data_IF_967875902269
#
_entry.id   IF_967875902269
#
_cell.length_a   1.000
_cell.length_b   1.000
_cell.length_c   1.000
_cell.angle_alpha   90.00
_cell.angle_beta   90.00
_cell.angle_gamma   90.00
#
_symmetry.space_group_name_H-M   'P 1'
#
loop_
_entity.id
_entity.type
_entity.pdbx_description
1 polymer ?
#
# COMPACT_ATOMS: atom_id res chain seq x y z
N UNK A 1 -23.60 -14.21 -21.09
CA UNK A 1 -23.01 -12.64 -20.42
C UNK A 1 -21.54 -13.65 -21.20
N UNK A 2 -21.35 -12.29 -22.11
CA UNK A 2 -20.25 -12.50 -22.92
C UNK A 2 -18.63 -12.23 -21.92
N UNK A 3 -17.89 -13.20 -21.49
CA UNK A 3 -16.42 -12.88 -20.34
C UNK A 3 -16.21 -11.75 -21.51
N UNK A 4 -16.12 -10.58 -20.53
CA UNK A 4 -15.23 -9.25 -20.90
C UNK A 4 -13.40 -10.15 -21.29
N UNK A 5 -13.47 -9.94 -22.55
CA UNK A 5 -11.45 -10.29 -23.22
C UNK A 5 -10.89 -9.43 -21.95
N UNK A 6 -10.02 -10.07 -21.47
CA UNK A 6 -9.04 -9.67 -20.70
C UNK A 6 -8.03 -9.28 -21.53
N UNK A 7 -7.31 -7.88 -21.18
CA UNK A 7 -6.33 -7.06 -21.72
C UNK A 7 -5.33 -6.82 -20.54
N UNK A 8 -3.93 -6.78 -21.52
CA UNK A 8 -2.92 -5.59 -20.34
C UNK A 8 -3.74 -4.98 -19.56
N UNK A 9 -4.12 -3.54 -20.38
CA UNK A 9 -4.83 -2.43 -20.00
C UNK A 9 -5.90 -2.97 -18.27
N UNK A 10 -6.86 -3.53 -18.84
CA UNK A 10 -7.55 -4.59 -18.12
C UNK A 10 -7.17 -5.03 -16.62
N UNK A 11 -5.72 -5.96 -16.66
CA UNK A 11 -4.93 -6.28 -16.00
C UNK A 11 -4.43 -5.11 -15.01
N UNK A 12 -3.61 -3.86 -15.69
CA UNK A 12 -3.38 -2.96 -14.68
C UNK A 12 -4.33 -2.18 -14.15
N UNK A 13 -5.54 -2.25 -14.23
CA UNK A 13 -6.41 -1.27 -13.69
C UNK A 13 -7.21 -1.97 -12.72
N UNK A 14 -7.12 -3.36 -12.95
CA UNK A 14 -7.58 -4.34 -11.90
C UNK A 14 -6.73 -4.84 -10.28
N UNK A 15 -5.17 -4.43 -10.72
CA UNK A 15 -4.08 -4.39 -9.60
C UNK A 15 -4.27 -2.86 -9.26
N UNK A 16 -4.40 -2.02 -9.53
CA UNK A 16 -4.52 -0.57 -8.42
C UNK A 16 -4.92 -0.43 -7.16
N UNK A 17 -6.06 -1.49 -6.97
CA UNK A 17 -6.53 -1.70 -5.95
C UNK A 17 -5.38 -1.83 -5.06
N UNK A 18 -4.34 -2.29 -5.31
CA UNK A 18 -2.99 -2.60 -3.67
C UNK A 18 -2.45 -1.71 -3.48
N UNK A 19 -1.88 -0.86 -4.75
CA UNK A 19 -1.79 0.66 -4.28
C UNK A 19 -2.52 1.30 -3.53
N UNK A 20 -4.09 1.37 -4.08
CA UNK A 20 -4.41 2.23 -3.11
C UNK A 20 -5.10 2.03 -1.80
N UNK A 21 -4.69 0.98 -1.76
CA UNK A 21 -5.12 0.25 -0.15
C UNK A 21 -3.95 0.03 0.66
N UNK A 22 -2.59 0.19 0.19
CA UNK A 22 -1.29 0.22 1.31
C UNK A 22 -1.22 1.80 1.49
N UNK A 23 -1.87 2.50 0.56
CA UNK A 23 -1.65 3.92 0.78
C UNK A 23 -2.50 4.44 1.99
N UNK A 24 -3.96 3.93 1.64
CA UNK A 24 -4.91 3.96 2.89
C UNK A 24 -4.39 3.21 4.14
N UNK A 25 -3.59 2.59 4.23
CA UNK A 25 -3.12 1.76 5.69
C UNK A 25 -1.69 3.15 5.62
N UNK A 26 -1.01 3.19 5.03
CA UNK A 26 0.02 4.14 5.73
C UNK A 26 -0.42 5.79 6.08
N UNK A 27 -1.43 6.05 5.26
CA UNK A 27 -2.28 7.20 5.78
C UNK A 27 -2.75 7.39 7.05
N UNK A 28 -3.77 6.10 7.51
CA UNK A 28 -4.14 5.78 8.75
C UNK A 28 -3.34 5.63 9.85
N UNK A 29 -1.92 5.02 9.64
CA UNK A 29 -1.10 5.03 10.54
C UNK A 29 -0.19 6.62 10.42
N UNK A 30 -0.01 7.64 9.78
CA UNK A 30 0.38 8.77 9.94
C UNK A 30 -0.82 9.38 11.01
N UNK A 31 -2.39 9.12 10.51
CA UNK A 31 -3.36 9.64 11.53
C UNK A 31 -3.35 9.20 12.94
N UNK A 32 -2.79 8.18 13.30
CA UNK A 32 -2.72 7.81 14.56
C UNK A 32 -1.91 8.63 14.99
N UNK A 33 -0.29 8.55 14.40
CA UNK A 33 0.97 8.78 14.90
C UNK A 33 0.71 10.59 15.18
N UNK A 34 0.41 11.16 14.61
CA UNK A 34 -0.48 12.47 14.85
C UNK A 34 -1.40 13.14 15.76
N UNK A 35 -2.12 12.10 16.21
CA UNK A 35 -2.81 12.54 17.28
C UNK A 35 -2.07 11.96 18.35
N UNK A 36 -1.09 10.70 18.68
CA UNK A 36 -0.43 10.55 20.09
C UNK A 36 0.12 12.02 19.95
N UNK A 37 1.21 12.22 18.89
CA UNK A 37 1.97 13.76 19.16
C UNK A 37 1.14 14.74 19.69
N UNK A 38 -0.07 14.66 19.66
CA UNK A 38 -1.38 16.12 20.80
C UNK A 38 -1.14 15.59 22.52
N UNK A 39 -0.59 14.69 22.50
CA UNK A 39 -1.05 14.34 24.11
C UNK A 39 0.32 14.22 24.44
N UNK A 40 1.83 14.63 24.10
CA UNK A 40 3.05 14.86 24.10
C UNK A 40 3.16 15.95 25.19
N UNK A 41 3.74 15.84 26.54
CA UNK A 41 4.28 17.13 26.97
C UNK A 41 5.24 17.90 26.75
N UNK A 42 5.60 19.01 25.98
CA UNK A 42 6.94 19.65 25.24
C UNK A 42 7.59 19.91 26.16
N UNK A 43 7.56 19.77 27.44
CA UNK A 43 8.60 20.61 28.52
C UNK A 43 9.53 19.84 28.52
N UNK A 44 9.69 18.48 28.79
CA UNK A 44 10.47 17.31 28.62
C UNK A 44 11.74 16.95 27.20
N UNK A 45 12.56 17.06 27.40
CA UNK A 45 13.64 16.53 25.75
C UNK A 45 12.70 15.18 25.20
N UNK A 46 12.77 14.31 26.00
CA UNK A 46 12.56 13.16 25.61
C UNK A 46 10.91 13.26 24.50
N UNK A 47 9.83 13.93 25.15
CA UNK A 47 8.45 14.26 24.59
C UNK A 47 9.33 15.35 23.35
N UNK A 48 10.02 15.99 23.34
CA UNK A 48 10.49 17.14 22.06
C UNK A 48 11.15 16.17 21.35
N UNK A 49 11.77 15.06 21.75
CA UNK A 49 12.67 14.06 20.66
C UNK A 49 11.56 13.52 19.96
N UNK A 50 10.61 12.70 20.71
CA UNK A 50 9.65 12.02 20.38
C UNK A 50 8.47 12.19 19.17
N UNK A 51 8.35 13.47 19.76
CA UNK A 51 7.62 14.42 18.34
C UNK A 51 8.30 14.66 17.14
N UNK A 52 9.69 15.41 17.52
CA UNK A 52 10.79 15.21 16.28
C UNK A 52 10.74 14.16 15.32
N UNK A 53 10.44 13.21 15.83
CA UNK A 53 10.71 11.76 15.04
C UNK A 53 9.32 11.23 14.77
N UNK A 54 7.92 11.45 15.27
CA UNK A 54 7.13 11.25 14.07
C UNK A 54 6.22 12.68 13.56
N UNK A 55 6.95 13.94 14.00
CA UNK A 55 6.81 14.67 12.89
C UNK A 55 7.24 14.19 11.66
N UNK A 56 8.38 13.86 11.71
CA UNK A 56 8.81 13.54 10.44
C UNK A 56 8.34 12.12 9.65
N UNK A 57 8.12 11.12 10.68
CA UNK A 57 7.12 10.28 10.44
C UNK A 57 6.43 10.02 9.66
N UNK A 58 4.81 11.21 9.89
CA UNK A 58 3.60 11.27 9.19
C UNK A 58 3.65 11.97 8.33
N UNK A 59 4.92 12.84 8.16
CA UNK A 59 5.06 13.32 6.68
C UNK A 59 5.48 12.44 5.42
N UNK A 60 6.51 11.33 6.06
CA UNK A 60 6.96 10.77 5.37
C UNK A 60 5.97 9.64 4.90
N UNK A 61 4.61 9.07 5.43
CA UNK A 61 3.96 8.28 5.32
C UNK A 61 2.58 8.86 4.81
N UNK A 62 2.39 10.39 4.85
CA UNK A 62 1.40 11.39 3.79
C UNK A 62 2.19 11.10 2.50
N UNK A 63 3.18 11.57 2.28
CA UNK A 63 3.99 11.66 0.73
C UNK A 63 3.59 10.24 0.03
N UNK A 64 4.27 9.25 0.45
CA UNK A 64 4.32 7.62 0.48
C UNK A 64 2.78 7.70 -0.11
N UNK A 65 1.87 7.31 0.95
CA UNK A 65 0.01 7.44 0.25
C UNK A 65 -0.10 8.38 -0.88
N UNK A 66 -0.08 9.28 -0.55
CA UNK A 66 -0.12 10.42 -2.09
C UNK A 66 0.39 10.20 -3.06
N UNK A 67 1.65 9.27 -3.31
CA UNK A 67 2.46 8.64 -4.12
C UNK A 67 1.57 7.45 -4.99
N UNK A 68 1.33 6.36 -3.44
CA UNK A 68 0.44 4.90 -3.65
C UNK A 68 -1.08 5.71 -4.69
N UNK A 69 -1.82 6.38 -3.95
CA UNK A 69 -2.91 6.52 -4.43
C UNK A 69 -3.18 7.09 -6.13
N UNK A 70 -1.98 8.49 -6.09
CA UNK A 70 -1.50 8.67 -7.75
C UNK A 70 -0.98 7.45 -8.23
N UNK A 71 -0.18 6.63 -8.19
CA UNK A 71 -0.13 5.53 -9.26
C UNK A 71 -1.41 4.54 -9.86
N UNK A 72 -1.80 4.45 -8.23
CA UNK A 72 -3.02 3.93 -8.54
C UNK A 72 -4.14 4.44 -9.50
N UNK A 73 -4.42 5.56 -9.22
CA UNK A 73 -5.46 6.63 -10.45
C UNK A 73 -5.01 6.76 -11.95
N UNK A 74 -3.51 6.41 -11.85
CA UNK A 74 -2.67 6.22 -13.44
C UNK A 74 -2.87 4.42 -13.69
N UNK A 75 -2.88 3.75 -12.93
CA UNK A 75 -2.98 2.08 -13.35
C UNK A 75 -4.66 2.20 -13.81
N UNK A 76 -5.50 2.46 -12.91
CA UNK A 76 -7.11 2.73 -13.08
C UNK A 76 -7.44 3.26 -14.68
N UNK A 77 -6.09 4.45 -15.12
CA UNK A 77 -6.45 5.22 -16.29
C UNK A 77 -6.24 4.42 -17.32
N UNK A 78 -5.12 3.45 -17.19
CA UNK A 78 -4.88 3.01 -18.14
C UNK A 78 -6.04 1.59 -18.40
N UNK A 79 -6.92 1.63 -18.10
CA UNK A 79 -7.84 0.41 -18.27
C UNK A 79 -8.51 -0.18 -20.03
N UNK A 80 -8.24 0.98 -20.45
CA UNK A 80 -8.12 1.20 -22.00
C UNK A 80 -7.24 1.21 -22.84
N UNK A 81 -6.03 1.06 -22.28
CA UNK A 81 -5.00 1.17 -22.74
C UNK A 81 -4.84 -0.17 -24.06
N UNK A 82 -4.35 0.09 -24.98
CA UNK A 82 -4.21 -0.20 -26.79
C UNK A 82 -3.40 -1.78 -26.37
N UNK A 83 -3.36 -3.05 -26.41
CA UNK A 83 -2.81 -3.99 -26.40
C UNK A 83 -1.68 -3.63 -27.56
N UNK A 84 -0.38 -3.51 -26.65
CA UNK A 84 0.87 -4.13 -27.98
C UNK A 84 1.52 -5.06 -28.41
N UNK A 85 2.16 -4.95 -29.14
CA UNK A 85 2.95 -6.33 -29.57
C UNK A 85 3.80 -7.47 -28.53
N UNK A 86 3.26 -8.39 -28.23
CA UNK A 86 4.02 -8.75 -27.32
C UNK A 86 5.27 -9.82 -28.26
N UNK A 87 6.54 -10.25 -27.62
CA UNK A 87 7.18 -11.04 -27.81
C UNK A 87 6.87 -12.69 -27.11
N UNK A 88 5.72 -13.26 -27.57
CA UNK A 88 5.48 -14.59 -26.36
C UNK A 88 6.25 -15.37 -26.05
N UNK A 89 7.44 -15.28 -26.79
CA UNK A 89 8.63 -16.63 -26.55
C UNK A 89 9.11 -15.58 -25.39
N UNK A 90 9.32 -14.63 -25.60
CA UNK A 90 10.29 -13.88 -24.21
C UNK A 90 9.38 -13.98 -23.31
N UNK A 91 7.80 -13.83 -23.04
CA UNK A 91 6.74 -13.67 -22.28
C UNK A 91 6.51 -15.06 -21.52
N UNK A 92 7.23 -16.20 -22.37
CA UNK A 92 7.40 -17.69 -21.48
C UNK A 92 8.55 -17.97 -20.96
N UNK A 93 9.48 -17.03 -21.11
CA UNK A 93 11.11 -17.74 -20.41
C UNK A 93 10.50 -17.51 -18.57
N UNK A 94 11.39 -18.23 -18.13
CA UNK A 94 11.58 -18.77 -16.84
C UNK A 94 11.84 -17.56 -16.01
N UNK A 95 12.21 -16.20 -16.17
CA UNK A 95 12.22 -15.29 -15.77
C UNK A 95 11.18 -14.69 -15.88
N UNK A 96 9.96 -14.52 -16.23
CA UNK A 96 8.92 -14.12 -16.32
C UNK A 96 7.82 -14.63 -15.00
N UNK A 97 8.09 -15.97 -15.01
CA UNK A 97 7.24 -16.60 -13.87
C UNK A 97 7.83 -16.44 -12.75
N UNK A 98 9.07 -16.39 -12.34
CA UNK A 98 10.31 -16.40 -11.17
C UNK A 98 9.70 -14.43 -11.18
N UNK A 99 10.07 -13.23 -12.48
CA UNK A 99 8.99 -12.50 -11.26
C UNK A 99 7.78 -12.40 -11.02
N UNK A 100 6.38 -13.10 -11.63
CA UNK A 100 5.38 -13.15 -10.57
C UNK A 100 5.18 -14.06 -9.41
N UNK A 101 5.99 -15.32 -9.22
CA UNK A 101 6.14 -16.01 -8.41
C UNK A 101 6.81 -15.30 -7.28
N UNK A 102 7.24 -14.12 -7.23
CA UNK A 102 8.47 -13.34 -6.21
C UNK A 102 7.49 -12.30 -6.05
N UNK A 103 6.24 -11.94 -6.88
CA UNK A 103 5.21 -10.92 -6.28
C UNK A 103 4.07 -11.77 -5.80
N UNK A 104 3.86 -13.28 -5.77
CA UNK A 104 3.13 -13.62 -5.01
C UNK A 104 3.58 -14.26 -3.83
N UNK A 105 4.20 -14.39 -3.51
CA UNK A 105 5.33 -14.70 -2.18
C UNK A 105 5.23 -13.01 -1.10
N UNK A 106 5.55 -11.85 -2.12
CA UNK A 106 5.39 -11.06 -1.34
C UNK A 106 4.14 -10.24 -0.52
N UNK A 107 2.93 -10.86 -1.66
CA UNK A 107 1.42 -10.54 -1.47
C UNK A 107 1.16 -11.21 -0.09
N UNK A 108 1.96 -12.57 0.04
CA UNK A 108 1.29 -13.94 0.81
C UNK A 108 2.15 -13.10 2.49
N UNK A 109 3.46 -12.97 2.40
CA UNK A 109 3.86 -11.93 3.52
C UNK A 109 3.27 -10.72 4.12
N UNK A 110 3.04 -9.67 2.88
CA UNK A 110 2.17 -8.33 3.09
C UNK A 110 0.65 -8.90 4.12
N UNK A 111 0.16 -9.97 3.71
CA UNK A 111 -1.29 -10.36 3.86
C UNK A 111 -1.08 -10.80 5.66
N UNK A 112 -0.16 -11.81 5.83
CA UNK A 112 0.10 -12.00 7.18
C UNK A 112 0.54 -11.65 8.01
N UNK A 113 1.21 -10.18 7.62
CA UNK A 113 1.68 -9.02 8.54
C UNK A 113 0.33 -8.60 8.42
N UNK A 114 -0.50 -7.27 7.72
CA UNK A 114 -1.81 -6.95 7.91
C UNK A 114 -2.97 -7.65 8.92
N UNK A 115 -3.08 -9.02 8.96
CA UNK A 115 -3.65 -9.88 9.63
C UNK A 115 -3.24 -10.08 10.89
N UNK A 116 -1.66 -10.10 11.28
CA UNK A 116 -1.40 -9.96 12.74
C UNK A 116 -0.98 -8.43 13.32
N UNK A 117 -1.34 -7.53 12.65
CA UNK A 117 -1.36 -5.99 13.20
C UNK A 117 -2.85 -5.59 13.23
N UNK A 118 -3.80 -5.87 12.10
CA UNK A 118 -4.88 -5.66 12.73
C UNK A 118 -5.44 -6.60 13.75
N UNK A 119 -5.07 -7.16 14.13
CA UNK A 119 -5.75 -8.50 14.99
C UNK A 119 -5.19 -7.89 16.50
N UNK A 120 -3.65 -7.09 16.76
CA UNK A 120 -3.06 -6.63 17.82
C UNK A 120 -3.86 -5.13 17.82
N UNK A 121 -3.84 -4.36 16.80
CA UNK A 121 -4.75 -2.89 16.82
C UNK A 121 -6.30 -3.03 17.39
N UNK A 122 -6.65 -4.22 17.12
CA UNK A 122 -8.50 -4.63 17.64
C UNK A 122 -8.25 -4.92 18.98
N UNK A 123 -7.25 -5.62 19.16
CA UNK A 123 -6.84 -5.64 20.77
C UNK A 123 -7.22 -5.00 21.53
N UNK A 124 -5.96 -3.69 21.28
CA UNK A 124 -5.79 -2.07 21.49
C UNK A 124 -7.16 -1.24 21.69
N UNK A 125 -8.01 -1.76 20.65
CA UNK A 125 -9.66 -0.99 20.51
C UNK A 125 -10.22 -1.47 21.77
N UNK A 126 -10.45 -2.97 21.84
CA UNK A 126 -11.26 -3.28 22.96
C UNK A 126 -10.47 -2.72 24.59
N UNK A 127 -9.27 -2.69 24.21
CA UNK A 127 -8.65 -1.70 26.11
C UNK A 127 -9.64 -0.43 26.33
N UNK A 128 -9.53 0.14 25.13
CA UNK A 128 -10.17 1.82 24.97
C UNK A 128 -11.85 1.71 25.36
N UNK A 129 -12.18 0.89 25.05
CA UNK A 129 -14.21 0.57 24.80
C UNK A 129 -14.27 -0.11 26.65
#
# INVERSE_FOLDING_TARGET
MEEEEWTCGKGLAANAALPRTIGRVLAGLANVLDNHMQALVLTSDESRAEYGAYERLVGEHRALASQLAATADAMEGYRNLPDGVHDDAAMAEPAAREAFESLVRAEEELLGLLQQSSTEHRAMLSEWS
#
